data_IF_265002893980
#
_entry.id   IF_265002893980
#
_cell.length_a   1.000
_cell.length_b   1.000
_cell.length_c   1.000
_cell.angle_alpha   90.00
_cell.angle_beta   90.00
_cell.angle_gamma   90.00
#
_symmetry.space_group_name_H-M   'P 1'
#
loop_
_entity.id
_entity.type
_entity.pdbx_description
1 polymer ?
#
# COMPACT_ATOMS: atom_id res chain seq x y z
N UNK A 1 31.41 36.79 38.35
CA UNK A 1 31.92 35.92 37.61
C UNK A 1 31.10 35.12 38.54
N UNK A 2 30.59 34.33 37.18
CA UNK A 2 29.62 32.82 36.93
C UNK A 2 30.63 32.31 38.12
N UNK A 3 29.76 31.71 39.55
CA UNK A 3 30.37 30.49 39.75
C UNK A 3 30.29 28.90 39.57
N UNK A 4 30.92 27.61 39.69
CA UNK A 4 30.92 26.55 39.33
C UNK A 4 29.54 26.01 39.90
N UNK A 5 29.21 26.39 40.95
CA UNK A 5 28.38 25.65 41.52
C UNK A 5 26.56 26.29 40.67
N UNK A 6 26.52 27.55 40.23
CA UNK A 6 25.48 28.35 39.59
C UNK A 6 25.25 27.79 37.96
N UNK A 7 26.87 26.93 37.64
CA UNK A 7 26.53 26.38 36.33
C UNK A 7 26.18 25.23 36.70
N UNK A 8 26.75 24.54 37.99
CA UNK A 8 26.06 23.07 38.30
C UNK A 8 24.44 22.84 38.45
N UNK A 9 24.27 23.35 38.97
CA UNK A 9 22.64 23.61 39.43
C UNK A 9 21.90 23.64 37.92
N UNK A 10 22.29 24.73 37.07
CA UNK A 10 21.53 24.86 35.61
C UNK A 10 21.63 23.56 34.99
N UNK A 11 23.01 23.44 34.84
CA UNK A 11 22.93 21.36 34.34
C UNK A 11 21.91 20.95 34.92
N UNK A 12 21.81 20.88 36.11
CA UNK A 12 20.97 20.09 36.92
C UNK A 12 19.21 20.31 36.28
N UNK A 13 19.33 21.59 36.07
CA UNK A 13 17.80 21.91 36.02
C UNK A 13 17.98 21.34 34.39
N UNK A 14 18.50 21.83 33.66
CA UNK A 14 18.39 21.30 32.13
C UNK A 14 18.12 19.43 32.06
N UNK A 15 19.05 19.22 32.79
CA UNK A 15 19.20 17.61 32.48
C UNK A 15 17.98 16.89 33.13
N UNK A 16 17.21 17.49 33.89
CA UNK A 16 15.64 16.83 34.43
C UNK A 16 14.77 17.15 33.34
N UNK A 17 15.04 18.75 32.89
CA UNK A 17 13.96 19.03 31.57
C UNK A 17 14.06 18.19 30.13
N UNK A 18 15.22 17.19 30.41
CA UNK A 18 15.53 17.21 29.11
C UNK A 18 15.27 15.76 29.34
N UNK A 19 15.34 15.19 30.20
CA UNK A 19 15.38 13.51 30.61
C UNK A 19 13.66 13.35 30.65
N UNK A 20 12.68 14.48 31.03
CA UNK A 20 10.75 14.65 30.63
C UNK A 20 10.83 14.51 29.05
N UNK A 21 11.58 15.44 28.17
CA UNK A 21 10.98 15.56 27.15
C UNK A 21 11.30 15.02 25.33
N UNK A 22 12.66 14.05 26.08
CA UNK A 22 13.13 13.46 25.05
C UNK A 22 12.03 11.97 24.65
N UNK A 23 11.17 11.45 25.89
CA UNK A 23 9.77 10.08 25.80
C UNK A 23 9.20 10.60 24.91
N UNK A 24 8.47 12.15 25.26
CA UNK A 24 7.29 12.45 24.74
C UNK A 24 7.82 12.51 23.17
N UNK A 25 8.62 13.19 22.99
CA UNK A 25 9.31 13.65 21.53
C UNK A 25 9.37 12.51 20.93
N UNK A 26 10.03 10.93 21.44
CA UNK A 26 9.81 10.06 20.27
C UNK A 26 8.05 9.64 20.31
N UNK A 27 7.16 9.59 20.90
CA UNK A 27 5.74 9.32 21.12
C UNK A 27 5.27 10.61 19.66
N UNK A 28 5.68 11.35 19.80
CA UNK A 28 5.00 12.93 18.84
C UNK A 28 5.63 11.98 17.59
N UNK A 29 7.24 11.81 17.25
CA UNK A 29 7.55 11.41 15.99
C UNK A 29 6.61 10.37 15.25
N UNK A 30 6.06 9.55 16.59
CA UNK A 30 5.43 7.99 15.53
C UNK A 30 4.17 8.47 15.21
N UNK A 31 3.48 9.55 16.24
CA UNK A 31 2.37 9.78 15.47
C UNK A 31 2.38 10.69 14.32
N UNK A 32 3.41 11.58 14.15
CA UNK A 32 3.53 12.19 13.11
C UNK A 32 3.80 11.49 12.09
N UNK A 33 4.44 10.24 11.79
CA UNK A 33 4.80 9.53 11.04
C UNK A 33 3.31 8.89 10.23
N UNK A 34 2.07 8.72 11.46
CA UNK A 34 1.13 7.64 10.99
C UNK A 34 0.16 8.83 10.45
N UNK A 35 0.24 10.05 10.58
CA UNK A 35 -0.38 11.25 9.67
C UNK A 35 -0.03 11.05 8.50
N UNK A 36 1.41 11.20 8.34
CA UNK A 36 1.87 10.88 6.77
C UNK A 36 1.54 9.64 6.14
N UNK A 37 1.51 8.83 6.94
CA UNK A 37 1.03 7.38 6.13
C UNK A 37 -0.22 7.50 5.84
N UNK A 38 -1.47 7.65 6.66
CA UNK A 38 -2.65 8.31 6.65
C UNK A 38 -3.03 9.29 4.57
N UNK A 39 -2.51 10.43 4.95
CA UNK A 39 -2.12 11.17 4.20
C UNK A 39 -1.71 10.57 2.84
N UNK A 40 -0.67 10.12 2.83
CA UNK A 40 -0.17 9.34 1.64
C UNK A 40 -1.64 8.14 0.64
N UNK A 41 -2.00 7.39 1.81
CA UNK A 41 -3.18 6.67 1.05
C UNK A 41 -4.22 7.30 0.32
N UNK A 42 -4.34 8.81 0.69
CA UNK A 42 -5.59 9.54 0.71
C UNK A 42 -4.90 9.76 -1.01
N UNK A 43 -4.02 10.48 -0.68
CA UNK A 43 -2.80 10.82 -2.07
C UNK A 43 -2.62 9.68 -3.60
N UNK A 44 -3.42 8.80 -3.08
CA UNK A 44 -3.09 7.52 -3.69
C UNK A 44 -4.04 7.50 -4.33
N UNK A 45 -5.04 7.27 -3.60
CA UNK A 45 -6.80 7.40 -3.55
C UNK A 45 -7.40 8.13 -5.06
N UNK A 46 -6.59 10.16 -4.12
CA UNK A 46 -6.66 10.75 -5.46
C UNK A 46 -6.15 10.65 -6.58
N UNK A 47 -4.90 10.34 -6.87
CA UNK A 47 -4.30 9.56 -7.52
C UNK A 47 -4.94 8.45 -8.56
N UNK A 48 -5.61 8.19 -8.35
CA UNK A 48 -6.41 6.44 -8.45
C UNK A 48 -7.64 6.51 -9.28
N UNK A 49 -8.31 8.12 -8.96
CA UNK A 49 -9.72 8.77 -9.20
C UNK A 49 -9.23 9.23 -11.08
N UNK A 50 -7.60 10.22 -10.88
CA UNK A 50 -7.74 11.23 -12.14
C UNK A 50 -6.74 9.65 -13.27
N UNK A 51 -6.56 9.05 -12.39
CA UNK A 51 -6.57 7.68 -13.46
C UNK A 51 -7.44 7.29 -13.88
N UNK A 52 -8.67 6.70 -13.20
CA UNK A 52 -9.60 6.28 -13.72
C UNK A 52 -10.84 7.07 -14.66
N UNK A 53 -10.36 8.39 -14.50
CA UNK A 53 -11.32 9.50 -15.10
C UNK A 53 -10.67 9.83 -16.36
N UNK A 54 -9.51 9.93 -16.58
CA UNK A 54 -8.46 9.84 -17.58
C UNK A 54 -7.72 10.91 -18.16
N UNK A 55 -7.91 12.46 -16.54
CA UNK A 55 -7.39 13.58 -16.91
C UNK A 55 -5.82 13.16 -16.52
N UNK A 56 -5.20 11.81 -16.30
CA UNK A 56 -4.14 12.01 -15.55
C UNK A 56 -2.96 12.10 -16.87
N UNK A 57 -2.17 13.04 -16.59
CA UNK A 57 -0.92 13.52 -17.50
C UNK A 57 0.57 12.85 -17.74
N UNK A 58 0.22 11.21 -16.86
CA UNK A 58 0.99 10.53 -17.36
C UNK A 58 0.90 9.26 -18.47
N UNK A 59 -0.77 9.65 -18.72
CA UNK A 59 -1.31 8.51 -19.85
C UNK A 59 -1.70 7.21 -19.28
N UNK A 60 -2.22 6.48 -19.81
CA UNK A 60 -2.58 5.29 -19.08
C UNK A 60 -2.09 3.70 -19.69
N UNK A 61 -1.08 3.94 -20.42
CA UNK A 61 -0.03 3.32 -21.25
C UNK A 61 -1.17 2.54 -22.43
N UNK A 62 -0.96 0.90 -22.37
CA UNK A 62 -1.80 0.45 -23.36
C UNK A 62 -3.35 0.51 -23.11
N UNK A 63 -3.52 0.90 -21.61
CA UNK A 63 -5.10 0.91 -21.27
C UNK A 63 -6.04 2.18 -21.90
N UNK A 64 -5.15 2.79 -22.64
CA UNK A 64 -5.13 3.82 -23.42
C UNK A 64 -6.35 3.25 -24.61
N UNK A 65 -5.75 2.20 -25.53
CA UNK A 65 -7.00 1.39 -26.42
C UNK A 65 -7.81 0.95 -25.58
N UNK A 66 -8.62 0.62 -24.40
CA UNK A 66 -10.22 0.22 -24.53
C UNK A 66 -10.34 1.81 -24.33
N UNK A 67 -10.06 3.23 -24.47
CA UNK A 67 -11.00 4.18 -24.36
C UNK A 67 -11.09 4.38 -22.79
N UNK A 68 -11.63 5.60 -22.38
CA UNK A 68 -11.62 5.96 -20.58
C UNK A 68 -12.77 5.11 -19.81
N UNK A 69 -13.29 4.10 -20.22
CA UNK A 69 -14.40 3.07 -19.02
C UNK A 69 -13.67 2.14 -19.02
N UNK A 70 -12.76 1.31 -19.16
CA UNK A 70 -12.11 0.18 -19.07
C UNK A 70 -10.28 0.60 -18.75
N UNK A 71 -10.13 0.00 -18.01
CA UNK A 71 -8.17 0.46 -17.67
C UNK A 71 -7.69 -1.20 -16.94
N UNK A 72 -6.69 -1.73 -17.24
CA UNK A 72 -5.96 -1.99 -16.19
C UNK A 72 -5.30 -1.69 -15.05
N UNK A 73 -5.53 -2.39 -13.80
CA UNK A 73 -4.95 -1.86 -12.21
C UNK A 73 -3.29 -2.15 -12.83
N UNK A 74 -2.84 -2.85 -12.91
CA UNK A 74 -1.11 -2.96 -13.22
C UNK A 74 -1.02 -1.39 -13.75
N UNK A 75 -1.54 -0.86 -15.11
CA UNK A 75 -1.07 0.34 -15.14
C UNK A 75 -0.91 1.78 -13.93
N UNK A 76 -2.17 1.09 -13.76
CA UNK A 76 -2.43 2.78 -12.18
C UNK A 76 -0.80 2.14 -11.20
N UNK A 77 -0.28 1.11 -11.22
CA UNK A 77 0.65 0.83 -10.02
C UNK A 77 2.02 0.77 -10.97
N UNK A 78 2.31 0.63 -12.20
CA UNK A 78 3.57 1.15 -12.73
C UNK A 78 3.28 2.53 -12.96
N UNK A 79 2.19 3.62 -13.04
CA UNK A 79 2.39 5.00 -13.22
C UNK A 79 2.62 5.64 -12.07
N UNK A 80 2.23 4.74 -10.36
CA UNK A 80 2.36 5.28 -9.30
C UNK A 80 4.19 5.08 -8.51
N UNK A 81 4.40 3.81 -9.04
CA UNK A 81 5.73 3.47 -9.13
C UNK A 81 6.69 4.07 -10.23
N UNK A 82 6.56 5.03 -10.93
CA UNK A 82 7.08 5.51 -12.66
C UNK A 82 7.59 3.83 -13.12
N UNK A 83 7.33 3.20 -13.55
CA UNK A 83 7.77 1.97 -13.68
C UNK A 83 7.73 1.87 -15.03
N UNK A 84 8.72 1.88 -15.88
CA UNK A 84 8.56 2.04 -17.64
C UNK A 84 7.53 0.72 -18.00
N UNK A 85 6.59 0.54 -18.89
CA UNK A 85 6.07 -0.60 -19.14
C UNK A 85 6.59 -1.39 -19.61
N UNK A 86 6.73 -2.94 -19.27
CA UNK A 86 7.40 -4.21 -19.51
C UNK A 86 8.17 -4.36 -20.81
N UNK A 87 6.86 -4.27 -21.99
CA UNK A 87 6.96 -4.12 -23.49
C UNK A 87 8.07 -3.00 -23.95
N UNK A 88 7.74 -1.94 -23.41
CA UNK A 88 9.18 -0.39 -23.93
C UNK A 88 10.04 -1.14 -23.39
N UNK A 89 11.02 -1.73 -24.58
CA UNK A 89 12.55 -2.27 -24.88
C UNK A 89 13.42 -0.52 -24.73
N UNK A 90 12.85 -0.38 -23.55
CA UNK A 90 14.34 0.72 -23.47
C UNK A 90 15.34 0.20 -21.93
N UNK A 91 16.97 0.83 -22.41
CA UNK A 91 17.45 0.56 -21.62
C UNK A 91 16.93 0.39 -19.93
N UNK A 92 17.23 -0.68 -19.11
CA UNK A 92 17.21 -0.53 -17.51
C UNK A 92 16.75 0.31 -16.75
N UNK A 93 16.06 1.15 -16.11
CA UNK A 93 16.17 2.55 -15.25
C UNK A 93 15.93 1.38 -13.81
N UNK A 94 16.75 1.22 -13.31
CA UNK A 94 16.86 0.82 -11.85
C UNK A 94 16.90 2.31 -10.81
N UNK A 95 15.98 2.14 -10.50
CA UNK A 95 16.26 2.99 -9.36
C UNK A 95 15.41 2.72 -8.07
N UNK A 96 15.92 3.96 -7.06
CA UNK A 96 15.78 3.78 -5.62
C UNK A 96 14.23 4.97 -5.30
N UNK A 97 13.07 4.46 -4.61
CA UNK A 97 12.49 5.03 -4.36
C UNK A 97 12.24 4.95 -2.51
N UNK A 98 11.74 6.54 -2.04
CA UNK A 98 11.85 6.67 -0.69
C UNK A 98 11.18 7.56 -0.35
N UNK A 99 10.51 7.06 0.92
CA UNK A 99 9.17 7.76 1.69
C UNK A 99 9.53 9.06 1.31
N UNK A 100 9.99 10.10 1.44
CA UNK A 100 9.90 11.52 1.06
C UNK A 100 9.60 11.87 -0.55
N UNK A 101 9.35 10.75 -1.33
CA UNK A 101 9.50 11.09 -2.89
C UNK A 101 7.82 10.35 -3.41
N UNK A 102 7.54 9.12 -3.02
CA UNK A 102 6.54 8.46 -3.30
C UNK A 102 5.56 8.70 -1.98
N UNK A 103 3.99 8.06 -2.53
CA UNK A 103 3.27 7.94 -1.59
C UNK A 103 2.68 6.64 -1.47
N UNK A 104 2.88 5.44 -2.37
CA UNK A 104 3.24 4.39 -1.40
C UNK A 104 3.91 3.57 -0.79
N UNK A 105 5.40 5.07 -0.45
CA UNK A 105 5.76 4.22 1.49
C UNK A 105 5.54 5.40 1.96
N UNK A 106 5.49 4.60 3.19
CA UNK A 106 4.82 5.61 4.53
C UNK A 106 6.58 5.08 5.40
N UNK A 107 6.40 6.57 5.97
CA UNK A 107 7.67 6.51 6.87
C UNK A 107 7.91 6.16 8.22
N UNK A 108 6.42 5.43 8.36
CA UNK A 108 6.87 4.71 9.55
C UNK A 108 6.93 3.23 9.03
N UNK A 109 7.34 2.46 7.97
CA UNK A 109 7.48 1.60 7.18
C UNK A 109 9.12 1.87 6.45
N UNK A 110 9.17 1.04 5.62
CA UNK A 110 11.01 0.73 5.53
C UNK A 110 10.97 1.74 4.27
N UNK A 111 12.19 2.49 4.18
CA UNK A 111 12.14 3.80 3.28
C UNK A 111 12.61 3.62 1.98
N UNK A 112 12.85 2.08 1.22
CA UNK A 112 13.60 1.86 0.49
C UNK A 112 13.13 0.88 -0.30
N UNK A 113 12.54 1.07 -1.78
CA UNK A 113 12.17 0.15 -2.38
C UNK A 113 13.12 0.18 -3.79
N UNK A 114 13.62 -0.98 -4.56
CA UNK A 114 13.88 -1.03 -5.80
C UNK A 114 13.02 -1.14 -6.74
N UNK A 115 13.19 -0.49 -7.79
CA UNK A 115 12.25 -0.51 -8.96
C UNK A 115 13.14 -1.59 -10.30
N UNK A 116 13.08 -2.21 -10.51
CA UNK A 116 13.71 -3.64 -11.53
C UNK A 116 12.71 -3.26 -13.02
N UNK A 117 13.26 -2.87 -13.93
CA UNK A 117 12.75 -2.90 -15.46
C UNK A 117 12.83 -3.92 -15.93
N UNK A 118 11.80 -4.53 -16.47
CA UNK A 118 11.74 -5.67 -17.43
C UNK A 118 10.57 -6.85 -16.81
N UNK A 119 10.42 -6.63 -15.53
CA UNK A 119 9.82 -7.39 -14.77
C UNK A 119 8.25 -6.76 -14.38
N UNK A 120 6.95 -7.22 -14.71
CA UNK A 120 5.96 -6.89 -14.34
C UNK A 120 5.46 -6.40 -13.07
N UNK A 121 4.71 -5.55 -12.79
CA UNK A 121 4.24 -4.88 -11.35
C UNK A 121 3.74 -6.15 -10.44
N UNK A 122 3.41 -6.55 -10.84
CA UNK A 122 2.57 -8.33 -9.90
C UNK A 122 3.63 -9.33 -9.93
N UNK A 123 4.97 -8.76 -10.14
CA UNK A 123 6.45 -9.49 -9.82
C UNK A 123 7.73 -8.57 -9.25
N UNK A 124 9.21 -9.55 -9.61
CA UNK A 124 10.18 -8.61 -9.43
C UNK A 124 10.44 -7.52 -9.48
N UNK A 125 9.40 -6.98 -9.99
CA UNK A 125 9.93 -5.28 -10.77
C UNK A 125 10.02 -4.59 -9.28
N UNK A 126 9.40 -4.48 -8.05
CA UNK A 126 9.36 -4.20 -6.81
C UNK A 126 10.32 -5.07 -5.83
N UNK A 127 11.21 -4.50 -5.17
CA UNK A 127 11.69 -5.43 -3.97
C UNK A 127 13.21 -4.61 -3.32
N UNK A 128 13.20 -5.03 -1.95
CA UNK A 128 12.79 -6.10 -1.60
C UNK A 128 11.45 -6.16 -1.45
N UNK A 129 10.59 -7.25 -0.75
CA UNK A 129 9.53 -7.95 -0.04
C UNK A 129 8.89 -6.69 0.66
N UNK A 130 10.19 -7.16 2.05
CA UNK A 130 10.34 -6.59 3.23
C UNK A 130 10.14 -5.01 3.35
N UNK A 131 10.57 -4.05 2.05
CA UNK A 131 10.50 -2.83 2.30
C UNK A 131 8.95 -2.26 1.94
N UNK A 132 8.21 -2.96 1.24
CA UNK A 132 6.94 -2.50 0.86
C UNK A 132 6.11 -1.83 2.13
N UNK A 133 5.20 -0.62 1.96
CA UNK A 133 4.34 -0.48 3.32
C UNK A 133 3.41 -0.15 2.85
N UNK A 134 2.86 0.27 1.82
CA UNK A 134 1.77 0.28 1.37
C UNK A 134 1.29 -0.59 0.11
N UNK A 135 -0.46 -1.38 -0.19
CA UNK A 135 -0.13 -1.99 -1.49
C UNK A 135 -1.97 -1.52 -1.63
N UNK A 136 -1.98 -2.16 -2.79
CA UNK A 136 -3.12 -2.37 -3.74
C UNK A 136 -4.01 -3.15 -3.25
N UNK A 137 -5.41 -3.27 -3.27
CA UNK A 137 -5.79 -4.38 -3.35
C UNK A 137 -6.10 -4.95 -4.23
N UNK A 138 -5.79 -6.50 -4.62
CA UNK A 138 -5.51 -6.75 -5.65
C UNK A 138 -6.45 -8.33 -6.22
N UNK A 139 -7.85 -7.56 -5.53
CA UNK A 139 -9.42 -8.83 -5.94
C UNK A 139 -9.37 -8.75 -7.13
N UNK A 140 -8.59 -8.38 -8.14
CA UNK A 140 -8.86 -8.49 -9.81
C UNK A 140 -7.70 -9.37 -10.32
N UNK A 141 -6.56 -10.55 -9.42
CA UNK A 141 -5.58 -11.24 -9.45
C UNK A 141 -6.41 -12.99 -9.03
N UNK A 142 -5.70 -13.32 -9.61
CA UNK A 142 -5.46 -15.18 -9.27
C UNK A 142 -4.60 -15.47 -8.49
N UNK A 143 -5.11 -16.38 -7.17
CA UNK A 143 -3.94 -17.21 -6.56
C UNK A 143 -3.37 -17.73 -7.59
N UNK A 144 -2.11 -18.08 -7.87
CA UNK A 144 -1.22 -19.17 -8.34
C UNK A 144 -0.30 -19.38 -7.82
N UNK A 145 0.37 -21.15 -8.01
CA UNK A 145 1.62 -21.06 -7.26
C UNK A 145 2.42 -21.47 -8.21
N UNK A 146 3.92 -20.81 -8.36
CA UNK A 146 4.59 -21.46 -9.19
C UNK A 146 5.34 -22.54 -9.34
N UNK A 147 6.12 -23.36 -10.21
CA UNK A 147 6.59 -24.28 -10.41
C UNK A 147 7.53 -24.74 -9.42
N UNK A 148 7.96 -23.59 -8.58
CA UNK A 148 8.85 -23.56 -7.30
C UNK A 148 7.90 -23.47 -5.81
N UNK A 149 6.70 -23.68 -6.06
CA UNK A 149 5.72 -23.36 -4.88
C UNK A 149 5.80 -22.25 -4.08
N UNK A 150 5.86 -21.38 -4.90
CA UNK A 150 6.03 -19.62 -4.46
C UNK A 150 4.68 -19.28 -4.59
N UNK A 151 3.90 -18.41 -3.83
CA UNK A 151 2.08 -18.03 -3.91
C UNK A 151 2.68 -16.87 -4.71
N UNK A 152 1.84 -16.56 -5.71
CA UNK A 152 1.86 -15.68 -6.57
C UNK A 152 0.63 -15.10 -7.32
N UNK A 153 0.39 -14.01 -7.41
CA UNK A 153 -0.93 -13.19 -7.98
C UNK A 153 -0.80 -13.18 -9.61
N UNK A 154 -1.13 -14.17 -10.40
CA UNK A 154 -1.53 -13.83 -11.71
C UNK A 154 -2.75 -12.48 -12.05
N UNK A 155 -2.49 -11.70 -13.41
CA UNK A 155 -3.58 -11.15 -13.26
C UNK A 155 -4.38 -12.22 -13.97
N UNK A 156 -5.58 -12.00 -13.86
CA UNK A 156 -6.86 -12.78 -14.67
C UNK A 156 -6.88 -12.03 -16.35
N UNK A 157 -6.44 -12.38 -17.17
CA UNK A 157 -5.45 -12.11 -18.51
C UNK A 157 -6.58 -11.18 -19.02
N UNK A 158 -7.95 -11.43 -18.96
CA UNK A 158 -8.99 -9.96 -19.15
C UNK A 158 -9.89 -9.36 -18.31
N UNK A 159 -9.10 -9.10 -16.94
CA UNK A 159 -9.96 -8.13 -16.44
C UNK A 159 -9.99 -6.76 -16.36
N UNK A 160 -10.31 -6.24 -17.19
CA UNK A 160 -10.12 -4.67 -17.25
C UNK A 160 -11.17 -4.14 -16.31
N UNK A 161 -10.77 -3.03 -15.05
CA UNK A 161 -12.04 -2.14 -14.32
C UNK A 161 -12.77 -1.25 -14.85
N UNK A 162 -14.12 -1.35 -15.11
CA UNK A 162 -14.74 0.00 -15.26
C UNK A 162 -14.64 1.07 -14.71
N UNK A 163 -15.03 2.38 -15.73
CA UNK A 163 -14.75 3.53 -14.37
C UNK A 163 -15.54 3.22 -13.94
N UNK A 164 -16.92 2.65 -13.99
CA UNK A 164 -17.93 2.82 -12.53
C UNK A 164 -17.43 2.02 -11.28
N UNK A 165 -16.19 2.01 -11.06
CA UNK A 165 -15.41 1.41 -9.96
C UNK A 165 -15.52 2.71 -9.14
N UNK A 166 -15.43 3.84 -9.78
CA UNK A 166 -15.75 5.58 -8.81
C UNK A 166 -17.55 5.37 -8.17
N UNK A 167 -18.27 4.73 -8.28
CA UNK A 167 -19.46 4.92 -8.06
C UNK A 167 -19.60 3.77 -6.87
N UNK A 168 -18.62 3.17 -6.46
CA UNK A 168 -18.35 2.37 -5.21
C UNK A 168 -17.63 2.51 -4.59
N UNK A 169 -17.95 3.78 -3.59
CA UNK A 169 -16.68 4.56 -2.65
C UNK A 169 -16.37 3.44 -1.68
N UNK A 170 -17.21 2.23 -0.87
CA UNK A 170 -17.09 1.46 -0.17
C UNK A 170 -15.95 0.36 -0.43
N UNK A 171 -15.16 0.60 -1.15
CA UNK A 171 -13.88 -0.36 -2.25
C UNK A 171 -12.86 0.06 -1.36
N UNK A 172 -12.11 -0.35 -0.56
CA UNK A 172 -10.89 -0.10 -0.57
C UNK A 172 -9.86 -0.56 -1.94
N UNK A 173 -9.19 0.29 -1.56
CA UNK A 173 -8.20 0.48 -2.96
C UNK A 173 -6.74 0.36 -2.47
N UNK A 174 -6.47 1.14 -1.31
CA UNK A 174 -5.09 0.84 -0.48
C UNK A 174 -5.23 0.46 0.64
N UNK A 175 -4.04 -0.42 0.97
CA UNK A 175 -3.94 -0.78 2.46
C UNK A 175 -2.62 -0.72 2.84
N UNK A 176 -2.30 -0.43 4.30
CA UNK A 176 -1.31 -0.77 4.84
C UNK A 176 -0.56 -1.84 5.25
N UNK A 177 0.48 -1.79 5.02
CA UNK A 177 1.54 -3.25 4.90
C UNK A 177 2.31 -3.36 5.91
N UNK A 178 2.89 -4.72 6.44
CA UNK A 178 4.40 -4.81 6.78
C UNK A 178 4.98 -5.54 5.85
N UNK A 179 5.69 -5.11 5.06
CA UNK A 179 6.46 -6.57 4.24
C UNK A 179 7.49 -6.91 4.72
N UNK A 180 7.85 -6.51 6.01
CA UNK A 180 8.86 -7.45 6.84
C UNK A 180 8.18 -8.76 7.27
N UNK A 181 6.93 -8.70 7.68
CA UNK A 181 6.13 -9.59 8.76
C UNK A 181 5.71 -10.35 7.20
N UNK A 182 5.28 -9.79 6.21
CA UNK A 182 5.31 -10.70 5.06
C UNK A 182 6.17 -11.83 4.33
N UNK A 183 7.53 -11.13 4.29
CA UNK A 183 8.42 -11.95 4.04
C UNK A 183 9.17 -13.01 5.08
N UNK A 184 8.84 -12.76 6.18
CA UNK A 184 8.94 -14.03 7.41
C UNK A 184 8.07 -14.81 7.25
N UNK A 185 6.85 -14.54 6.63
CA UNK A 185 6.11 -15.67 6.19
C UNK A 185 6.24 -15.97 4.92
N UNK A 186 7.18 -15.84 4.18
CA UNK A 186 7.78 -16.17 2.74
C UNK A 186 5.97 -15.84 1.74
N UNK A 187 5.48 -14.55 1.98
CA UNK A 187 4.43 -14.15 1.49
C UNK A 187 4.49 -13.21 0.34
N UNK A 188 3.72 -12.51 0.01
CA UNK A 188 4.18 -11.50 -1.03
C UNK A 188 2.59 -10.12 -0.14
N UNK A 189 2.97 -9.22 0.17
CA UNK A 189 2.88 -8.33 0.86
C UNK A 189 1.32 -7.74 0.54
N UNK A 190 0.90 -8.65 -0.37
CA UNK A 190 -0.65 -7.69 -1.53
C UNK A 190 -1.97 -8.10 -0.49
N UNK A 191 -2.53 -6.84 0.10
CA UNK A 191 -4.43 -7.35 0.24
C UNK A 191 -4.78 -8.14 -1.37
N UNK A 192 -5.58 -9.17 -0.35
CA UNK A 192 -6.33 -9.41 -1.13
C UNK A 192 -7.44 -9.96 0.18
N UNK A 193 -9.08 -9.42 -0.39
CA UNK A 193 -10.52 -9.75 0.11
C UNK A 193 -10.09 -10.97 1.35
N UNK A 194 -10.55 -11.85 1.98
CA UNK A 194 -10.72 -12.84 2.67
C UNK A 194 -11.09 -13.65 1.92
N UNK A 195 -11.09 -15.18 1.94
CA UNK A 195 -12.02 -15.78 1.17
C UNK A 195 -13.85 -16.23 1.63
N UNK A 196 -14.79 -16.57 0.93
CA UNK A 196 -16.15 -16.04 1.40
C UNK A 196 -16.65 -17.56 1.86
N UNK A 197 -16.54 -17.49 3.47
CA UNK A 197 -17.52 -18.41 3.98
C UNK A 197 -17.87 -19.58 2.77
N UNK A 198 -17.38 -20.68 2.60
CA UNK A 198 -17.65 -22.06 1.80
C UNK A 198 -17.34 -21.56 0.31
N UNK A 199 -16.46 -20.53 0.12
CA UNK A 199 -15.71 -20.95 -1.37
C UNK A 199 -14.71 -21.82 -1.38
N UNK A 200 -14.57 -22.78 -2.76
CA UNK A 200 -12.77 -23.01 -2.95
C UNK A 200 -11.40 -22.11 -3.34
N UNK A 201 -12.36 -21.12 -2.68
CA UNK A 201 -10.79 -20.06 -3.20
C UNK A 201 -9.62 -20.46 -2.95
N UNK A 202 -8.63 -20.31 -3.70
CA UNK A 202 -6.95 -20.85 -3.32
C UNK A 202 -6.64 -19.77 -2.42
N UNK A 203 -6.88 -18.40 -2.06
CA UNK A 203 -6.87 -18.14 -0.86
C UNK A 203 -7.09 -18.68 1.10
N UNK A 204 -7.60 -19.58 0.54
CA UNK A 204 -8.07 -20.10 2.20
C UNK A 204 -6.71 -20.72 3.02
N UNK A 205 -5.64 -20.95 2.38
CA UNK A 205 -4.46 -21.72 2.89
C UNK A 205 -3.71 -21.11 3.56
N UNK A 206 -3.72 -19.70 3.43
CA UNK A 206 -2.92 -18.71 4.21
C UNK A 206 -1.84 -18.34 4.04
N UNK A 207 -1.41 -18.64 2.44
CA UNK A 207 -0.42 -18.32 1.88
C UNK A 207 -0.48 -16.45 1.21
N UNK A 208 -1.43 -16.31 1.24
CA UNK A 208 -1.36 -15.15 0.98
C UNK A 208 -1.64 -13.83 2.38
N UNK A 209 -0.98 -13.15 1.86
CA UNK A 209 -0.60 -12.21 3.56
C UNK A 209 -1.62 -11.30 3.49
N UNK A 210 -2.34 -10.70 4.73
CA UNK A 210 -3.14 -9.40 5.16
C UNK A 210 -2.88 -8.72 6.58
N UNK A 211 -2.40 -7.42 5.86
CA UNK A 211 -2.16 -6.47 6.73
C UNK A 211 -2.12 -6.39 8.35
N UNK A 212 -1.75 -5.72 9.27
CA UNK A 212 -0.31 -5.35 9.51
C UNK A 212 -0.58 -4.44 10.95
N UNK A 213 0.36 -4.91 11.47
CA UNK A 213 0.70 -4.39 13.37
C UNK A 213 1.08 -3.10 13.06
N UNK A 214 1.84 -2.47 12.12
CA UNK A 214 2.34 -1.26 12.45
C UNK A 214 1.65 -0.13 12.99
N UNK A 215 0.21 0.05 12.70
CA UNK A 215 -0.07 1.23 13.38
C UNK A 215 -0.69 0.66 15.35
N UNK A 216 -0.04 -0.09 15.90
CA UNK A 216 -0.64 -0.77 17.07
C UNK A 216 -1.46 -1.22 16.68
N UNK A 217 -1.24 -2.53 16.14
CA UNK A 217 -2.41 -3.76 15.93
C UNK A 217 -3.53 -3.41 14.66
N UNK A 218 -3.72 -2.48 13.94
CA UNK A 218 -4.19 -1.88 13.35
C UNK A 218 -3.58 -1.66 11.59
N UNK A 219 -4.70 -2.23 11.16
CA UNK A 219 -4.60 -1.71 9.49
C UNK A 219 -5.39 -0.47 8.63
N UNK A 220 -4.87 -0.34 8.17
CA UNK A 220 -5.72 1.37 7.95
C UNK A 220 -5.98 0.85 6.48
N UNK A 221 -6.31 1.03 5.99
CA UNK A 221 -7.25 0.77 4.63
C UNK A 221 -8.29 2.01 4.14
N UNK A 222 -7.59 2.62 3.14
CA UNK A 222 -8.02 3.81 2.15
C UNK A 222 -9.24 3.00 0.89
N UNK A 223 -10.06 3.59 1.57
CA UNK A 223 -11.37 3.52 0.27
C UNK A 223 -11.41 4.53 -0.91
N UNK A 224 -11.60 3.87 -2.43
CA UNK A 224 -11.93 4.58 -3.98
C UNK A 224 -12.96 5.83 -3.43
N UNK A 225 -13.89 5.89 -2.38
CA UNK A 225 -13.96 7.30 -2.02
C UNK A 225 -13.51 8.32 -0.69
N UNK A 226 -11.68 8.04 -0.50
CA UNK A 226 -11.19 8.83 -0.26
C UNK A 226 -10.43 9.03 1.26
N UNK A 227 -11.75 8.12 1.62
CA UNK A 227 -11.81 8.25 3.23
C UNK A 227 -10.68 6.85 3.92
N UNK A 228 -10.12 7.00 4.90
CA UNK A 228 -9.25 6.51 5.76
C UNK A 228 -10.05 5.80 6.97
N UNK A 229 -9.84 4.17 7.07
CA UNK A 229 -10.09 3.80 7.95
C UNK A 229 -9.10 2.71 8.77
N UNK A 230 -9.80 2.39 10.11
CA UNK A 230 -8.40 1.98 10.81
C UNK A 230 -9.62 0.27 11.14
N UNK A 231 -8.84 -0.79 11.08
CA UNK A 231 -9.33 -1.91 11.89
C UNK A 231 -8.00 -2.85 12.80
N UNK A 232 -8.79 -3.24 13.30
CA UNK A 232 -7.63 -4.56 14.20
C UNK A 232 -8.50 -5.55 14.47
N UNK A 233 -9.60 -5.78 13.45
CA UNK A 233 -9.71 -7.54 12.82
C UNK A 233 -9.92 -7.47 11.29
N UNK A 234 -9.59 -6.93 10.26
CA UNK A 234 -9.52 -6.86 9.46
C UNK A 234 -10.25 -8.09 8.29
N UNK A 235 -9.44 -9.16 8.62
CA UNK A 235 -10.15 -10.62 8.26
C UNK A 235 -11.57 -11.22 8.81
N UNK A 236 -11.80 -10.56 9.63
CA UNK A 236 -13.31 -10.21 10.56
C UNK A 236 -14.33 -9.59 9.60
N UNK A 237 -14.01 -8.41 9.24
CA UNK A 237 -14.65 -6.94 9.26
C UNK A 237 -15.16 -7.77 7.42
N UNK A 238 -17.00 -7.77 7.52
CA UNK A 238 -17.54 -7.94 6.33
C UNK A 238 -16.80 -7.38 5.19
N UNK A 239 -16.39 -6.03 5.10
CA UNK A 239 -15.86 -4.92 3.79
C UNK A 239 -16.68 -5.78 2.54
N UNK A 240 -17.74 -5.09 3.09
CA UNK A 240 -18.76 -5.36 1.95
C UNK A 240 -18.47 -5.10 0.08
N UNK A 241 -17.76 -6.16 -0.41
CA UNK A 241 -17.25 -6.12 -1.98
C UNK A 241 -18.32 -7.44 -2.29
N UNK A 242 -19.19 -7.04 -2.81
CA UNK A 242 -20.25 -8.18 -4.23
C UNK A 242 -20.74 -6.51 -4.87
N UNK A 243 -20.72 -7.10 -6.28
CA UNK A 243 -21.97 -6.32 -6.92
C UNK A 243 -22.80 -7.94 -6.27
N UNK A 244 -23.98 -7.37 -5.30
CA UNK A 244 -25.19 -7.77 -5.00
C UNK A 244 -26.24 -6.88 -5.75
N UNK A 245 -26.45 -7.23 -6.61
CA UNK A 245 -27.99 -6.54 -6.89
C UNK A 245 -28.94 -6.67 -6.05
N UNK A 246 -28.99 -5.64 -5.34
CA UNK A 246 -30.15 -5.23 -4.36
C UNK A 246 -31.72 -5.93 -4.70
N UNK A 247 -31.89 -7.30 -3.92
CA UNK A 247 -33.12 -7.46 -3.83
C UNK A 247 -33.91 -6.41 -3.43
N UNK A 248 -34.74 -5.86 -4.20
CA UNK A 248 -36.14 -4.38 -3.91
C UNK A 248 -36.97 -4.86 -2.67
N UNK A 249 -36.39 -3.63 -2.16
CA UNK A 249 -37.78 -3.63 -1.19
C UNK A 249 -38.35 -1.98 -0.88
#
# INVERSE_FOLDING_TARGET
>A
GFTLIELLVVMGILGVLISILLPALNGVRVSAKRVVCATNMRSVTREFRFFVDGTSEFGRGDSERFGSGRFHINDFQDALYHLDEFWDLGRASTGTLTADRNPMLCPAGAPKLIRRKGYPCGRESLGPVRDVSLALNMRLYRAVVDFRGKPMLAPVASTFVPATILQHPLVPLVMDVDGAAADEKGADPYYIAPPQPGSEDPYRDGRFWSPSDRHGGKVNVAFVGGHVLSSEHPARERWNWTYQATAQR
#
